data_IF_440566921238
#
_entry.id   IF_440566921238
#
_cell.length_a   1.000
_cell.length_b   1.000
_cell.length_c   1.000
_cell.angle_alpha   90.00
_cell.angle_beta   90.00
_cell.angle_gamma   90.00
#
_symmetry.space_group_name_H-M   'P 1'
#
loop_
_entity.id
_entity.type
_entity.pdbx_description
1 polymer ?
#
# COMPACT_ATOMS: atom_id res chain seq x y z
N UNK A 1 -16.55 24.09 15.70
CA UNK A 1 -15.91 23.55 14.38
C UNK A 1 -15.42 21.59 14.79
N UNK A 2 -16.14 20.84 13.61
CA UNK A 2 -15.90 19.61 13.73
C UNK A 2 -14.62 18.92 14.02
N UNK A 3 -14.38 18.05 14.80
CA UNK A 3 -12.98 18.16 14.79
C UNK A 3 -12.44 17.60 13.95
N UNK A 4 -10.88 16.90 13.80
CA UNK A 4 -10.00 16.80 12.75
C UNK A 4 -9.93 14.97 12.70
N UNK A 5 -9.45 14.28 12.14
CA UNK A 5 -9.05 13.20 12.44
C UNK A 5 -7.93 12.73 13.16
N UNK A 6 -6.84 13.87 13.19
CA UNK A 6 -6.18 13.61 14.26
C UNK A 6 -6.33 14.15 15.27
N UNK A 7 -7.11 14.91 16.05
CA UNK A 7 -7.81 15.22 17.45
C UNK A 7 -8.34 14.28 17.77
N UNK A 8 -9.25 13.51 16.95
CA UNK A 8 -10.20 12.57 17.06
C UNK A 8 -9.78 11.11 17.44
N UNK A 9 -8.28 10.80 17.00
CA UNK A 9 -7.67 10.01 16.95
C UNK A 9 -6.52 9.87 18.36
N UNK A 10 -6.37 11.11 18.56
CA UNK A 10 -5.68 11.42 20.07
C UNK A 10 -6.55 10.97 21.40
N UNK A 11 -7.71 11.62 21.23
CA UNK A 11 -8.27 11.32 22.24
C UNK A 11 -8.77 9.89 22.39
N UNK A 12 -9.41 9.48 21.19
CA UNK A 12 -9.08 7.91 21.48
C UNK A 12 -8.39 7.04 22.30
N UNK A 13 -7.12 6.97 21.57
CA UNK A 13 -5.68 6.96 22.12
C UNK A 13 -5.20 7.18 23.62
N UNK A 14 -5.65 8.57 23.79
CA UNK A 14 -5.26 8.60 25.34
C UNK A 14 -6.62 8.05 25.75
N UNK A 15 -7.38 7.29 25.96
CA UNK A 15 -8.49 6.81 26.56
C UNK A 15 -7.79 5.29 26.49
N UNK A 16 -7.15 4.72 25.46
CA UNK A 16 -6.49 3.11 25.85
C UNK A 16 -5.98 2.73 26.88
N UNK A 17 -5.37 1.87 27.11
CA UNK A 17 -4.63 1.02 28.28
C UNK A 17 -3.51 0.62 27.23
N UNK A 18 -2.82 0.63 28.01
CA UNK A 18 -1.07 -0.05 27.45
C UNK A 18 -1.42 -1.56 25.86
N UNK A 19 -1.99 -2.39 26.60
CA UNK A 19 -2.46 -3.14 26.13
C UNK A 19 -3.18 -3.05 24.73
N UNK A 20 -4.36 -2.26 25.39
CA UNK A 20 -5.08 -2.16 23.93
C UNK A 20 -4.47 -1.58 22.60
N UNK A 21 -3.61 -0.42 22.93
CA UNK A 21 -2.22 0.50 22.33
C UNK A 21 -1.39 -1.14 21.79
N UNK A 22 -0.91 -1.50 22.08
CA UNK A 22 -0.50 -2.81 21.56
C UNK A 22 -1.09 -3.79 20.61
N UNK A 23 -2.21 -3.69 20.91
CA UNK A 23 -3.45 -4.89 20.19
C UNK A 23 -3.13 -4.10 19.08
N UNK A 24 -3.47 -2.58 18.67
CA UNK A 24 -3.44 -2.08 17.61
C UNK A 24 -2.19 -1.45 16.32
N UNK A 25 -1.26 -2.21 16.92
CA UNK A 25 0.15 -1.67 16.69
C UNK A 25 0.46 -3.40 15.81
N UNK A 26 -0.70 -4.37 15.39
CA UNK A 26 -0.47 -5.70 15.10
C UNK A 26 -0.85 -5.44 13.10
N UNK A 27 -1.14 -6.18 12.51
CA UNK A 27 -1.72 -6.17 10.94
C UNK A 27 -3.40 -6.37 11.25
N UNK A 28 -3.66 -7.34 12.49
CA UNK A 28 -5.12 -7.80 13.03
C UNK A 28 -5.00 -6.51 14.20
N UNK A 29 -5.28 -5.49 13.90
CA UNK A 29 -5.68 -4.82 14.96
C UNK A 29 -7.18 -5.15 15.61
N UNK A 30 -7.53 -5.45 17.01
CA UNK A 30 -8.34 -5.70 18.22
C UNK A 30 -9.66 -4.68 18.12
N UNK A 31 -10.48 -5.24 18.33
CA UNK A 31 -11.73 -4.44 18.52
C UNK A 31 -11.53 -4.00 20.14
N UNK A 32 -12.09 -2.77 20.23
CA UNK A 32 -12.14 -2.08 21.45
C UNK A 32 -13.41 -1.63 21.55
N UNK A 33 -14.31 -2.44 22.33
CA UNK A 33 -15.47 -2.33 22.02
C UNK A 33 -16.13 -1.30 22.74
N UNK A 34 -15.77 -1.02 24.38
CA UNK A 34 -15.71 0.45 25.15
C UNK A 34 -15.54 1.55 24.46
N UNK A 35 -14.52 1.71 23.46
CA UNK A 35 -14.24 2.85 22.59
C UNK A 35 -14.78 2.91 21.53
N UNK A 36 -15.70 1.74 20.91
CA UNK A 36 -16.75 1.60 19.51
C UNK A 36 -15.93 1.89 18.48
N UNK A 37 -14.71 1.16 18.65
CA UNK A 37 -13.50 0.76 17.56
C UNK A 37 -13.53 -0.76 16.88
N UNK A 38 -14.03 -0.55 15.74
CA UNK A 38 -13.98 -2.09 15.25
C UNK A 38 -12.71 -2.74 15.40
N UNK A 39 -12.78 -3.95 15.05
CA UNK A 39 -11.44 -5.22 14.15
C UNK A 39 -11.26 -4.27 13.24
N UNK A 40 -10.14 -4.43 12.86
CA UNK A 40 -9.50 -3.82 11.48
C UNK A 40 -8.32 -5.03 10.94
N UNK A 41 -8.33 -5.34 9.95
CA UNK A 41 -7.37 -5.88 9.55
C UNK A 41 -6.27 -5.53 8.44
N UNK A 42 -4.97 -4.91 8.70
CA UNK A 42 -4.32 -3.69 7.68
C UNK A 42 -3.85 -4.54 6.96
N UNK A 43 -3.86 -5.86 6.65
CA UNK A 43 -3.07 -6.75 5.67
C UNK A 43 -4.00 -6.88 4.18
N UNK A 44 -4.14 -6.37 3.37
CA UNK A 44 -4.52 -5.87 2.35
C UNK A 44 -3.81 -6.06 1.15
N UNK A 45 -3.79 -6.67 0.00
CA UNK A 45 -3.29 -6.52 -1.51
C UNK A 45 -4.14 -6.13 -2.71
N UNK A 46 -3.29 -5.56 -3.60
CA UNK A 46 -3.94 -5.06 -4.46
C UNK A 46 -2.68 -4.48 -5.49
N UNK A 47 -1.95 -5.42 -5.56
CA UNK A 47 -1.01 -5.05 -6.61
C UNK A 47 -1.14 -4.64 -8.02
N UNK A 48 -2.16 -5.70 -8.58
CA UNK A 48 -2.78 -5.75 -9.80
C UNK A 48 -4.17 -6.29 -10.00
N UNK A 49 -4.86 -6.01 -9.09
CA UNK A 49 -5.97 -6.71 -8.76
C UNK A 49 -6.40 -6.72 -7.05
N UNK A 50 -7.69 -6.71 -6.64
CA UNK A 50 -7.96 -7.18 -5.40
C UNK A 50 -7.76 -8.83 -5.10
N UNK A 51 -6.44 -8.68 -3.85
CA UNK A 51 -6.32 -10.28 -4.00
C UNK A 51 -6.89 -11.38 -2.87
N UNK A 52 -7.25 -12.26 -2.97
CA UNK A 52 -7.96 -13.31 -2.04
C UNK A 52 -9.20 -12.96 -1.29
N UNK A 53 -10.01 -11.96 -1.97
CA UNK A 53 -11.58 -11.86 -1.09
C UNK A 53 -12.65 -11.83 -2.29
N UNK A 54 -12.20 -13.26 -3.09
CA UNK A 54 -13.25 -13.78 -3.93
C UNK A 54 -12.93 -13.14 -5.28
N UNK A 55 -14.15 -13.10 -6.11
CA UNK A 55 -13.30 -12.53 -7.33
C UNK A 55 -13.43 -10.96 -8.28
N UNK A 56 -12.62 -10.94 -8.93
CA UNK A 56 -11.96 -9.39 -9.12
C UNK A 56 -11.19 -9.72 -10.57
N UNK A 57 -11.49 -8.47 -10.98
CA UNK A 57 -10.36 -7.52 -12.40
C UNK A 57 -9.29 -8.12 -11.81
N UNK A 58 -8.50 -8.80 -12.87
CA UNK A 58 -6.91 -9.42 -12.53
C UNK A 58 -5.81 -8.29 -14.13
N UNK A 59 -5.48 -7.61 -13.77
CA UNK A 59 -4.21 -6.90 -14.13
C UNK A 59 -3.17 -7.42 -14.55
N UNK A 60 -2.74 -7.24 -15.60
CA UNK A 60 -0.85 -7.75 -15.83
C UNK A 60 -0.40 -7.40 -14.69
N UNK A 61 1.23 -8.02 -14.53
CA UNK A 61 1.89 -7.83 -13.17
C UNK A 61 2.54 -6.45 -13.69
N UNK A 62 2.72 -5.90 -12.60
CA UNK A 62 3.85 -4.67 -12.68
C UNK A 62 4.65 -4.25 -13.56
N UNK A 63 5.63 -4.96 -13.79
CA UNK A 63 6.61 -5.18 -14.81
C UNK A 63 6.23 -4.89 -16.55
N UNK A 64 5.02 -5.66 -16.47
CA UNK A 64 4.65 -5.50 -17.82
C UNK A 64 3.97 -4.39 -18.05
N UNK A 65 3.11 -3.84 -17.18
CA UNK A 65 2.03 -2.35 -16.83
C UNK A 65 3.12 -1.08 -17.16
N UNK A 66 4.52 -1.21 -16.68
CA UNK A 66 5.88 -0.74 -16.71
C UNK A 66 6.04 -0.37 -18.30
N UNK A 67 6.19 -1.80 -19.20
CA UNK A 67 6.90 -1.92 -20.56
C UNK A 67 5.73 -0.96 -21.33
N UNK A 68 4.63 -0.60 -21.33
CA UNK A 68 3.86 0.28 -21.68
C UNK A 68 4.19 1.69 -21.98
N UNK A 69 5.17 2.35 -21.19
CA UNK A 69 5.18 3.76 -20.28
C UNK A 69 3.88 4.47 -20.38
N UNK A 70 3.01 4.07 -20.30
CA UNK A 70 1.88 4.50 -20.19
C UNK A 70 1.38 4.70 -18.37
N UNK A 71 1.70 5.86 -18.25
CA UNK A 71 0.94 6.32 -16.71
C UNK A 71 -0.53 6.43 -16.73
N UNK A 72 -1.46 6.57 -17.55
CA UNK A 72 -2.64 7.09 -17.68
C UNK A 72 -3.76 5.51 -17.72
N UNK A 73 -3.07 5.26 -18.31
CA UNK A 73 -3.53 3.26 -17.87
C UNK A 73 -2.88 2.30 -16.71
N UNK A 74 -2.16 3.14 -16.14
CA UNK A 74 -1.67 2.45 -14.57
C UNK A 74 -2.80 3.22 -13.55
N UNK A 75 -3.38 4.51 -14.06
CA UNK A 75 -4.14 5.19 -13.30
C UNK A 75 -5.33 4.88 -13.53
N UNK A 76 -5.68 4.48 -14.72
CA UNK A 76 -7.18 3.90 -14.68
C UNK A 76 -7.41 2.85 -14.41
N UNK A 77 -6.55 1.59 -14.37
CA UNK A 77 -6.38 0.62 -13.58
C UNK A 77 -6.45 0.78 -12.09
N UNK A 78 -5.55 1.51 -11.37
CA UNK A 78 -5.32 2.04 -9.89
C UNK A 78 -6.98 1.96 -9.36
N UNK A 79 -7.79 3.15 -10.16
CA UNK A 79 -9.33 3.65 -9.79
C UNK A 79 -10.11 2.56 -9.92
N UNK A 80 -9.58 1.42 -10.52
CA UNK A 80 -10.80 0.23 -10.83
C UNK A 80 -10.59 -0.69 -10.13
N UNK A 81 -9.09 -0.73 -9.06
CA UNK A 81 -9.41 -1.98 -8.27
C UNK A 81 -9.50 -0.85 -6.99
N UNK A 82 -9.37 0.13 -6.69
CA UNK A 82 -9.51 0.61 -5.82
C UNK A 82 -11.61 0.54 -5.36
N UNK A 83 -12.05 1.14 -6.45
CA UNK A 83 -13.17 0.89 -6.85
C UNK A 83 -13.91 -0.40 -6.30
N UNK A 84 -13.16 -1.87 -6.83
CA UNK A 84 -13.67 -3.17 -6.38
C UNK A 84 -13.68 -3.12 -5.10
N UNK A 85 -12.37 -2.48 -4.42
CA UNK A 85 -11.79 -2.83 -2.92
C UNK A 85 -12.93 -2.09 -2.03
N UNK A 86 -13.17 -1.05 -2.76
CA UNK A 86 -14.01 -0.33 -2.07
C UNK A 86 -15.50 -1.01 -1.56
N UNK A 87 -16.17 -1.88 -3.23
CA UNK A 87 -17.33 -2.08 -3.09
C UNK A 87 -17.51 -3.77 -2.27
N UNK A 88 -16.20 -4.19 -2.35
CA UNK A 88 -16.01 -5.29 -1.34
C UNK A 88 -16.33 -5.01 0.13
N UNK A 89 -15.03 -4.27 0.22
CA UNK A 89 -15.00 -3.58 1.68
C UNK A 89 -16.42 -3.18 2.45
N UNK A 90 -17.36 -2.60 1.66
CA UNK A 90 -18.77 -1.53 1.84
C UNK A 90 -19.85 -3.40 2.08
N UNK A 91 -19.79 -4.26 1.56
CA UNK A 91 -20.34 -6.05 1.74
C UNK A 91 -19.64 -6.50 2.75
N UNK A 92 -18.71 -6.84 2.86
CA UNK A 92 -17.51 -7.18 4.34
C UNK A 92 -18.49 -6.76 5.71
N UNK A 93 -18.32 -5.23 5.60
CA UNK A 93 -18.55 -4.15 6.69
C UNK A 93 -20.03 -4.64 7.18
N UNK A 94 -21.02 -5.11 6.06
CA UNK A 94 -22.56 -4.82 6.33
C UNK A 94 -22.77 -5.88 6.70
N UNK A 95 -21.77 -7.38 6.33
CA UNK A 95 -22.10 -8.54 7.25
C UNK A 95 -21.23 -9.07 8.21
N UNK A 96 -20.70 -7.81 8.85
CA UNK A 96 -19.89 -7.73 9.99
C UNK A 96 -18.22 -8.28 10.06
N UNK A 97 -18.15 -9.02 8.55
CA UNK A 97 -16.36 -9.29 8.23
C UNK A 97 -15.55 -8.53 8.29
N UNK A 98 -14.66 -8.75 8.79
CA UNK A 98 -13.24 -7.64 8.65
C UNK A 98 -12.07 -8.40 8.68
N UNK A 99 -12.15 -9.49 8.39
CA UNK A 99 -10.92 -10.32 8.35
C UNK A 99 -9.58 -10.16 7.60
N UNK A 100 -8.46 -10.99 7.03
CA UNK A 100 -7.59 -10.32 6.57
C UNK A 100 -7.76 -10.55 5.14
N UNK A 101 -7.93 -9.49 4.09
CA UNK A 101 -7.74 -8.85 2.80
C UNK A 101 -9.06 -8.54 2.88
N UNK A 102 -9.72 -7.95 3.18
CA UNK A 102 -11.12 -7.60 3.66
C UNK A 102 -11.11 -5.90 4.07
N UNK A 103 -9.77 -5.17 3.93
CA UNK A 103 -9.88 -3.91 4.55
C UNK A 103 -9.74 -2.76 3.36
N UNK A 104 -9.67 -1.98 3.78
CA UNK A 104 -8.64 -0.78 2.47
C UNK A 104 -7.56 -0.31 2.28
N UNK A 105 -6.66 -0.73 3.44
CA UNK A 105 -5.11 -0.37 3.52
C UNK A 105 -4.31 -0.93 2.51
N UNK A 106 -4.28 -0.71 1.51
CA UNK A 106 -3.38 -2.28 0.32
C UNK A 106 -2.19 -1.81 0.15
N UNK A 107 -1.29 -2.69 0.28
CA UNK A 107 0.21 -2.84 0.77
C UNK A 107 0.53 -2.54 -0.41
N UNK A 108 0.86 -2.18 -1.66
CA UNK A 108 0.87 -1.28 -2.62
C UNK A 108 1.07 0.31 -3.01
N UNK A 109 1.79 0.47 -3.90
CA UNK A 109 2.63 -0.45 -5.31
C UNK A 109 4.18 -0.57 -4.40
N UNK A 110 4.67 -1.57 -5.28
CA UNK A 110 5.73 -2.06 -4.85
C UNK A 110 7.04 -1.46 -5.56
N UNK A 111 7.41 -0.03 -5.15
CA UNK A 111 8.20 0.85 -6.15
C UNK A 111 9.74 0.46 -5.66
N UNK A 112 9.98 -0.71 -5.49
CA UNK A 112 11.93 -1.18 -5.42
C UNK A 112 12.52 -1.24 -7.01
N UNK A 113 13.54 -1.10 -6.71
CA UNK A 113 14.11 -1.37 -7.84
C UNK A 113 14.47 -2.78 -7.52
N UNK A 114 13.84 -3.12 -9.53
CA UNK A 114 14.68 -4.30 -9.73
C UNK A 114 15.53 -4.52 -10.19
N UNK A 115 16.88 -4.49 -9.62
CA UNK A 115 18.45 -4.63 -9.39
C UNK A 115 19.50 -6.00 -9.67
N UNK A 116 18.49 -7.35 -9.27
CA UNK A 116 19.03 -8.48 -9.31
C UNK A 116 18.17 -9.48 -9.40
N UNK A 117 18.56 -10.29 -11.30
CA UNK A 117 17.69 -10.62 -11.46
C UNK A 117 16.96 -12.16 -10.34
N UNK A 118 17.84 -12.68 -9.66
CA UNK A 118 17.80 -13.64 -8.64
C UNK A 118 16.38 -13.32 -7.44
N UNK A 119 15.83 -12.38 -7.39
CA UNK A 119 14.98 -11.77 -6.76
C UNK A 119 13.76 -12.28 -7.12
N UNK A 120 12.93 -13.30 -6.35
CA UNK A 120 12.05 -13.89 -6.93
C UNK A 120 10.52 -13.05 -6.93
N UNK A 121 10.86 -11.51 -6.70
CA UNK A 121 9.81 -10.95 -6.79
C UNK A 121 10.12 -9.50 -7.46
N UNK A 122 10.63 -9.57 -8.50
CA UNK A 122 11.23 -8.63 -9.24
C UNK A 122 9.81 -8.05 -10.13
N UNK A 123 9.17 -8.96 -10.77
CA UNK A 123 7.82 -9.42 -11.40
C UNK A 123 6.49 -8.19 -10.69
N UNK A 124 6.89 -7.81 -9.65
CA UNK A 124 5.96 -7.28 -9.12
C UNK A 124 6.31 -5.85 -8.72
N UNK A 125 7.33 -5.12 -9.49
CA UNK A 125 7.78 -3.99 -9.79
C UNK A 125 7.53 -3.56 -10.94
N UNK A 126 7.76 -1.69 -10.83
CA UNK A 126 7.87 -1.26 -12.49
C UNK A 126 9.36 -1.39 -13.05
N UNK A 127 10.53 -2.36 -12.79
CA UNK A 127 11.81 -2.22 -13.24
C UNK A 127 12.81 -1.81 -12.33
N UNK A 128 13.86 -1.45 -13.04
CA UNK A 128 15.14 -0.98 -12.83
C UNK A 128 15.45 0.86 -12.72
N UNK A 129 14.62 1.05 -13.62
CA UNK A 129 14.47 2.72 -13.52
C UNK A 129 14.09 3.62 -12.40
N UNK A 130 14.45 4.33 -11.71
CA UNK A 130 14.07 5.14 -10.72
C UNK A 130 12.95 6.06 -10.93
N UNK A 131 13.34 6.83 -12.01
CA UNK A 131 11.87 7.79 -12.87
C UNK A 131 10.91 7.38 -12.99
N UNK A 132 11.25 6.50 -14.22
CA UNK A 132 9.70 5.58 -14.54
C UNK A 132 8.90 5.05 -13.17
N UNK A 133 9.81 4.52 -12.60
CA UNK A 133 9.03 3.83 -11.53
C UNK A 133 8.98 4.32 -10.21
N UNK A 134 9.24 6.64 -9.67
CA UNK A 134 8.65 7.43 -9.54
C UNK A 134 7.17 7.58 -10.06
N UNK A 135 7.29 7.62 -11.52
CA UNK A 135 6.17 8.33 -12.40
C UNK A 135 4.77 7.04 -12.12
N UNK A 136 4.99 5.88 -12.43
CA UNK A 136 4.18 5.12 -12.54
C UNK A 136 3.50 4.69 -10.67
N UNK A 137 4.62 4.98 -9.52
CA UNK A 137 3.57 4.57 -8.68
C UNK A 137 3.25 5.62 -7.94
N UNK A 138 3.57 6.95 -8.46
CA UNK A 138 2.50 8.10 -8.20
C UNK A 138 1.56 7.93 -8.35
N UNK A 139 1.55 8.01 -9.80
CA UNK A 139 0.12 7.72 -10.59
C UNK A 139 -1.17 6.58 -10.08
N UNK A 140 -0.28 5.12 -9.79
CA UNK A 140 -0.99 4.47 -9.30
C UNK A 140 -1.63 4.69 -7.79
N UNK A 141 -1.05 5.01 -6.90
CA UNK A 141 -1.66 5.65 -5.60
C UNK A 141 -2.72 7.22 -5.43
N UNK A 142 -1.86 7.84 -6.14
CA UNK A 142 -2.89 8.79 -6.93
C UNK A 142 -4.30 8.70 -6.71
N UNK A 143 -4.65 7.15 -7.77
CA UNK A 143 -5.39 7.17 -8.77
C UNK A 143 -6.46 5.98 -7.72
N UNK A 144 -5.42 5.02 -6.60
CA UNK A 144 -5.95 3.98 -5.85
C UNK A 144 -6.75 5.15 -4.43
N UNK A 145 -6.05 6.43 -4.24
CA UNK A 145 -6.47 6.98 -3.35
C UNK A 145 -8.17 7.95 -3.35
N UNK A 146 -8.18 7.90 -4.78
CA UNK A 146 -9.03 8.79 -5.43
C UNK A 146 -8.54 10.70 -5.13
N UNK A 147 -9.42 10.98 -5.40
CA UNK A 147 -9.69 12.69 -5.21
C UNK A 147 -10.73 13.53 -4.61
N UNK A 148 -10.97 12.61 -3.32
CA UNK A 148 -12.18 13.34 -2.61
C UNK A 148 -10.84 14.13 -1.56
N UNK A 149 -11.74 15.45 -1.11
CA UNK A 149 -10.37 15.83 -0.09
C UNK A 149 -10.79 15.46 1.41
N UNK A 150 -11.60 14.78 1.40
CA UNK A 150 -12.09 14.30 2.71
C UNK A 150 -11.87 12.91 3.00
N UNK A 151 -12.56 12.01 1.81
CA UNK A 151 -12.65 10.39 2.05
C UNK A 151 -12.03 9.81 1.03
N UNK A 152 -10.70 9.25 1.53
CA UNK A 152 -9.75 8.55 0.55
C UNK A 152 -10.72 7.39 0.03
N UNK A 153 -10.63 6.87 -0.91
CA UNK A 153 -10.88 5.72 -1.59
C UNK A 153 -10.81 4.41 -1.09
N UNK A 154 -9.24 4.40 -1.08
CA UNK A 154 -8.11 3.33 -0.41
C UNK A 154 -7.01 3.70 -0.04
N UNK A 155 -6.64 3.10 0.95
CA UNK A 155 -5.06 3.73 0.91
C UNK A 155 -4.16 3.15 0.86
N UNK A 156 -2.71 3.84 -0.45
CA UNK A 156 -2.14 2.75 -0.40
C UNK A 156 -0.70 2.58 0.85
N UNK A 157 0.44 1.73 0.11
CA UNK A 157 1.59 1.64 1.02
C UNK A 157 2.23 1.64 -0.02
N UNK A 158 3.22 2.35 -0.21
CA UNK A 158 4.76 2.25 -1.16
C UNK A 158 5.71 1.54 -0.23
N UNK A 159 6.18 0.18 -1.07
CA UNK A 159 6.96 -0.60 -0.46
C UNK A 159 7.94 -1.24 -1.06
N UNK A 160 9.05 -2.16 -0.40
CA UNK A 160 9.41 -2.03 0.63
C UNK A 160 10.43 -1.20 1.39
N UNK A 161 10.55 -0.25 1.77
CA UNK A 161 11.53 0.43 2.38
C UNK A 161 12.84 -0.37 2.71
N UNK A 162 13.75 -0.40 2.10
CA UNK A 162 13.77 0.69 0.76
C UNK A 162 15.10 -0.39 -0.24
N UNK A 163 15.90 -1.03 0.36
CA UNK A 163 16.65 -1.90 -0.48
C UNK A 163 16.58 -3.06 -0.52
N UNK A 164 15.17 -3.54 -1.06
CA UNK A 164 14.31 -5.10 -0.56
C UNK A 164 14.71 -5.40 -1.83
N UNK A 165 15.79 -5.64 -2.55
CA UNK A 165 15.97 -6.80 -3.81
C UNK A 165 17.23 -7.53 -3.68
N UNK A 166 17.27 -8.53 -3.21
CA UNK A 166 18.31 -9.54 -3.45
C UNK A 166 18.18 -10.85 -3.74
N UNK A 167 18.82 -11.61 -3.70
CA UNK A 167 18.47 -12.63 -4.18
C UNK A 167 17.30 -13.80 -3.06
N UNK A 168 16.65 -14.20 -3.80
CA UNK A 168 15.19 -15.48 -2.96
C UNK A 168 15.37 -16.48 -2.13
N UNK A 169 16.86 -16.67 -2.23
CA UNK A 169 17.45 -17.94 -1.43
C UNK A 169 17.58 -17.53 -0.26
N UNK A 170 18.65 -15.98 -0.36
CA UNK A 170 18.69 -15.68 0.88
C UNK A 170 17.85 -14.51 1.28
N UNK A 171 16.35 -14.22 1.04
CA UNK A 171 15.42 -13.41 1.49
C UNK A 171 15.22 -12.98 2.87
N UNK A 172 15.58 -13.71 3.92
CA UNK A 172 15.19 -13.35 4.92
C UNK A 172 16.75 -13.38 5.44
N UNK A 173 17.55 -12.97 5.52
CA UNK A 173 19.21 -12.54 6.42
C UNK A 173 19.85 -11.82 5.34
N UNK A 174 19.59 -11.41 3.92
CA UNK A 174 20.06 -10.70 3.20
C UNK A 174 20.71 -9.33 4.17
N UNK A 175 21.54 -8.52 3.74
CA UNK A 175 21.95 -7.59 4.02
C UNK A 175 22.28 -6.71 3.14
N UNK A 176 21.17 -5.96 2.53
CA UNK A 176 21.32 -5.05 1.44
C UNK A 176 22.41 -3.78 1.78
N UNK A 177 23.50 -4.10 1.75
CA UNK A 177 24.51 -2.70 1.52
C UNK A 177 24.35 -1.82 0.86
N UNK A 178 24.04 -0.57 0.56
CA UNK A 178 24.16 0.27 -0.61
C UNK A 178 24.72 1.70 -0.07
N UNK A 179 25.71 2.06 -0.95
CA UNK A 179 26.20 3.96 -0.58
C UNK A 179 25.20 4.60 -0.23
N UNK A 180 25.74 5.85 0.22
CA UNK A 180 24.88 6.96 0.22
C UNK A 180 24.32 7.72 -0.78
N UNK A 181 25.34 7.51 -2.03
CA UNK A 181 24.91 7.91 -3.25
C UNK A 181 24.08 6.62 -4.00
N UNK A 182 24.52 5.61 -3.87
CA UNK A 182 23.38 5.00 -4.26
C UNK A 182 21.71 5.07 -3.51
N UNK A 183 21.28 4.89 -2.61
CA UNK A 183 20.62 5.33 -1.76
C UNK A 183 19.83 6.27 -2.06
N UNK A 184 20.56 7.40 -2.55
CA UNK A 184 19.54 8.80 -2.93
C UNK A 184 18.97 8.72 -4.54
N UNK A 185 20.37 8.44 -5.22
CA UNK A 185 20.34 8.53 -7.05
C UNK A 185 19.40 7.16 -7.22
N UNK A 186 19.10 5.78 -6.56
CA UNK A 186 18.24 4.80 -6.96
C UNK A 186 17.78 4.33 -6.09
N UNK A 187 17.72 4.35 -4.88
CA UNK A 187 16.47 3.17 -3.94
C UNK A 187 15.76 4.34 -3.45
N UNK A 188 15.89 5.46 -2.85
CA UNK A 188 15.12 6.41 -2.38
C UNK A 188 14.11 7.40 -3.50
N UNK A 189 14.73 7.79 -4.26
CA UNK A 189 13.74 8.77 -5.20
C UNK A 189 12.06 8.22 -5.70
N UNK A 190 11.74 7.05 -5.42
CA UNK A 190 10.64 6.47 -5.69
C UNK A 190 9.89 6.92 -4.29
N UNK A 191 10.15 6.28 -3.59
CA UNK A 191 9.74 6.21 -2.07
C UNK A 191 8.87 7.75 -1.91
N UNK A 192 10.62 9.00 -2.13
CA UNK A 192 10.40 10.29 -2.02
C UNK A 192 9.02 10.98 -2.94
N UNK A 193 8.92 10.63 -3.98
CA UNK A 193 8.22 10.68 -5.44
C UNK A 193 6.82 10.45 -4.55
N UNK A 194 6.52 9.31 -4.28
CA UNK A 194 5.35 8.58 -3.87
C UNK A 194 4.79 9.50 -2.55
N UNK A 195 5.35 9.76 -1.57
CA UNK A 195 5.58 10.57 -0.23
C UNK A 195 4.99 12.21 -0.75
N UNK A 196 5.60 12.78 -1.09
CA UNK A 196 5.41 14.24 -1.59
C UNK A 196 4.11 14.41 -2.60
N UNK A 197 3.74 13.23 -3.47
CA UNK A 197 2.93 13.63 -4.24
C UNK A 197 1.45 13.18 -3.58
N UNK A 198 1.17 12.89 -2.66
CA UNK A 198 0.03 12.11 -1.74
C UNK A 198 0.03 12.78 -0.41
N UNK A 199 0.51 13.87 0.04
CA UNK A 199 0.15 14.94 0.60
C UNK A 199 -1.53 15.26 1.21
N UNK A 200 -2.17 15.11 2.07
CA UNK A 200 -3.42 15.04 2.69
C UNK A 200 -2.71 15.95 3.49
#
# INVERSE_FOLDING_TARGET
MAKTFRERAEELVAQMTLEEKVSQTLHGAAEIERLGIPKYNWWNEALHGIARTGTATLFPQAIGLAASFDEELVAEMADIIATEGRAKYNMHVKYGDRDIYKGLTYWAPNVNIFRDPRWGRGHETYGEDPYLTSRLGVRFIQALQGDDPVYMKAAACAKHFAVHSGPEGERHYFNAVASKQDMYETYLPAFKACVQAVSY
#
